data_IF_787926536491
#
_entry.id   IF_787926536491
#
_cell.length_a   1.000
_cell.length_b   1.000
_cell.length_c   1.000
_cell.angle_alpha   90.00
_cell.angle_beta   90.00
_cell.angle_gamma   90.00
#
_symmetry.space_group_name_H-M   'P 1'
#
loop_
_entity.id
_entity.type
_entity.pdbx_description
1 polymer ?
#
# COMPACT_ATOMS: atom_id res chain seq x y z
N UNK A 1 -27.17 1.68 -14.12
CA UNK A 1 -27.07 2.67 -14.73
C UNK A 1 -25.94 3.55 -13.77
N UNK A 2 -27.11 4.05 -12.68
CA UNK A 2 -26.87 4.74 -11.58
C UNK A 2 -25.56 4.28 -10.78
N UNK A 3 -25.07 3.30 -10.26
CA UNK A 3 -24.11 3.01 -10.08
C UNK A 3 -22.71 2.65 -10.77
N UNK A 4 -22.97 3.20 -12.67
CA UNK A 4 -22.23 3.21 -13.02
C UNK A 4 -20.96 4.37 -13.50
N UNK A 5 -22.21 5.79 -13.00
CA UNK A 5 -21.96 7.10 -12.66
C UNK A 5 -21.77 7.83 -11.12
N UNK A 6 -22.93 7.80 -10.65
CA UNK A 6 -23.42 8.18 -9.54
C UNK A 6 -23.17 7.16 -8.12
N UNK A 7 -23.50 6.44 -8.31
CA UNK A 7 -23.40 5.32 -7.20
C UNK A 7 -22.21 4.48 -6.64
N UNK A 8 -22.58 3.71 -5.89
CA UNK A 8 -21.08 2.84 -5.29
C UNK A 8 -19.96 2.53 -6.42
N UNK A 9 -19.18 2.86 -6.40
CA UNK A 9 -17.96 2.25 -7.12
C UNK A 9 -17.82 2.87 -8.58
N UNK A 10 -18.88 3.87 -8.64
CA UNK A 10 -19.11 4.78 -9.33
C UNK A 10 -17.70 5.90 -10.05
N UNK A 11 -18.11 6.43 -11.43
CA UNK A 11 -17.22 7.36 -11.97
C UNK A 11 -17.42 8.22 -10.96
N UNK A 12 -18.32 8.76 -10.01
CA UNK A 12 -18.64 10.03 -9.50
C UNK A 12 -17.59 9.65 -8.01
N UNK A 13 -17.95 8.57 -7.31
CA UNK A 13 -16.94 8.22 -6.72
C UNK A 13 -15.49 8.12 -6.63
N UNK A 14 -15.28 7.70 -7.97
CA UNK A 14 -13.63 7.71 -8.43
C UNK A 14 -13.44 9.39 -8.33
N UNK A 15 -14.02 10.10 -9.28
CA UNK A 15 -13.75 11.57 -9.00
C UNK A 15 -13.70 12.36 -7.41
N UNK A 16 -14.71 11.67 -6.47
CA UNK A 16 -14.33 12.46 -5.27
C UNK A 16 -13.33 11.60 -4.58
N UNK A 17 -12.82 10.58 -4.58
CA UNK A 17 -11.39 9.73 -4.32
C UNK A 17 -10.15 10.52 -4.68
N UNK A 18 -10.30 10.34 -6.45
CA UNK A 18 -9.46 11.58 -6.56
C UNK A 18 -9.22 12.72 -6.16
N UNK A 19 -9.84 13.79 -5.76
CA UNK A 19 -10.21 15.18 -5.25
C UNK A 19 -9.03 14.97 -3.47
N UNK A 20 -9.45 13.35 -2.76
CA UNK A 20 -9.21 13.10 -1.58
C UNK A 20 -7.56 13.29 -1.80
N UNK A 21 -7.15 12.40 -2.87
CA UNK A 21 -5.76 11.93 -3.32
C UNK A 21 -5.17 13.23 -3.37
N UNK A 22 -5.71 14.00 -3.79
CA UNK A 22 -4.79 15.14 -4.52
C UNK A 22 -4.65 15.79 -3.92
N UNK A 23 -5.83 16.37 -2.24
CA UNK A 23 -5.66 17.29 -1.59
C UNK A 23 -5.04 16.63 -0.26
N UNK A 24 -4.82 15.37 -0.53
CA UNK A 24 -3.57 14.72 0.54
C UNK A 24 -2.45 15.51 0.53
N UNK A 25 -2.23 14.93 -1.09
CA UNK A 25 -0.88 15.40 -2.10
C UNK A 25 -0.50 16.76 -1.55
N UNK A 26 -1.02 17.55 -1.98
CA UNK A 26 -1.68 19.20 -1.65
C UNK A 26 -0.50 18.93 -0.23
N UNK A 27 -0.91 18.85 0.67
CA UNK A 27 -0.68 18.70 2.59
C UNK A 27 0.41 18.53 2.55
N UNK A 28 0.63 16.91 2.45
CA UNK A 28 2.17 16.33 2.24
C UNK A 28 3.24 17.46 1.83
N UNK A 29 3.06 18.37 0.39
CA UNK A 29 4.23 18.81 -0.24
C UNK A 29 4.16 20.47 0.63
N UNK A 30 3.02 20.71 0.95
CA UNK A 30 3.08 22.18 1.82
C UNK A 30 4.01 21.73 3.02
N UNK A 31 3.51 21.03 3.84
CA UNK A 31 4.17 20.59 5.01
C UNK A 31 5.85 20.47 4.40
N UNK A 32 6.27 19.18 3.97
CA UNK A 32 7.48 19.60 3.38
C UNK A 32 8.45 20.72 3.12
N UNK A 33 7.53 21.54 2.27
CA UNK A 33 8.13 22.80 1.89
C UNK A 33 8.52 24.15 3.18
N UNK A 34 7.37 23.97 4.27
CA UNK A 34 7.25 24.48 5.10
C UNK A 34 8.76 24.24 5.93
N UNK A 35 8.95 22.99 6.15
CA UNK A 35 10.07 21.95 7.39
C UNK A 35 11.14 22.74 6.51
N UNK A 36 11.21 22.59 4.91
CA UNK A 36 12.75 22.37 4.93
C UNK A 36 13.24 24.40 4.80
N UNK A 37 12.03 25.17 4.76
CA UNK A 37 12.42 26.55 4.34
C UNK A 37 12.93 26.84 6.09
N UNK A 38 12.08 26.21 7.13
CA UNK A 38 12.68 26.91 8.40
C UNK A 38 13.66 26.00 8.83
N UNK A 39 14.14 24.98 8.10
CA UNK A 39 15.37 23.98 8.82
C UNK A 39 14.89 23.13 9.19
N UNK A 40 13.68 22.70 9.57
CA UNK A 40 12.90 21.71 10.50
C UNK A 40 13.43 19.96 9.91
N UNK A 41 14.21 19.19 11.00
CA UNK A 41 14.26 17.96 10.33
C UNK A 41 12.92 17.34 10.68
N UNK A 42 12.19 16.92 9.76
CA UNK A 42 10.77 16.37 10.61
C UNK A 42 11.04 15.10 10.35
N UNK A 43 10.68 14.10 11.42
CA UNK A 43 10.68 12.56 11.57
C UNK A 43 9.19 12.03 11.55
N UNK A 44 8.71 11.04 11.18
CA UNK A 44 7.66 10.23 11.14
C UNK A 44 7.46 10.12 12.52
N UNK A 45 6.34 10.23 13.29
CA UNK A 45 5.66 9.79 14.12
C UNK A 45 5.75 7.92 14.75
N UNK A 46 6.21 7.71 16.06
CA UNK A 46 6.60 6.34 16.40
C UNK A 46 5.34 5.43 15.98
N UNK A 47 4.22 5.98 15.94
CA UNK A 47 2.85 5.16 15.82
C UNK A 47 2.37 4.65 14.21
N UNK A 48 3.68 5.07 13.52
CA UNK A 48 3.21 4.21 11.63
C UNK A 48 4.08 3.44 12.37
N UNK A 49 4.80 3.30 12.50
CA UNK A 49 5.60 1.44 13.28
C UNK A 49 5.37 0.74 14.06
N UNK A 50 5.22 0.92 15.10
CA UNK A 50 4.54 0.66 16.50
C UNK A 50 3.20 0.47 17.10
N UNK A 51 3.20 -0.29 18.22
CA UNK A 51 1.73 -0.34 18.37
C UNK A 51 0.49 -1.22 18.30
N UNK A 52 -0.18 -1.38 19.02
CA UNK A 52 -0.68 -2.52 19.99
C UNK A 52 -0.95 -3.76 18.60
N UNK A 53 -1.99 -3.46 17.07
CA UNK A 53 -2.63 -3.96 16.21
C UNK A 53 -0.82 -3.96 15.82
N UNK A 54 -0.33 -2.91 15.05
CA UNK A 54 0.77 -2.82 14.05
C UNK A 54 1.92 -3.77 14.36
N UNK A 55 2.78 -4.43 15.64
CA UNK A 55 3.42 -5.01 16.19
C UNK A 55 3.11 -6.08 15.80
N UNK A 56 1.99 -6.16 16.03
CA UNK A 56 1.61 -7.78 15.16
C UNK A 56 1.32 -7.93 14.33
N UNK A 57 1.65 -7.88 13.05
CA UNK A 57 1.95 -8.02 11.34
C UNK A 57 2.76 -8.78 10.98
N UNK A 58 2.52 -9.72 10.27
CA UNK A 58 3.45 -10.59 9.91
C UNK A 58 4.55 -10.59 9.44
N UNK A 59 4.55 -9.26 8.53
CA UNK A 59 6.00 -8.48 8.24
C UNK A 59 7.12 -8.60 9.09
N UNK A 60 7.41 -8.34 10.28
CA UNK A 60 8.33 -8.21 11.11
C UNK A 60 8.84 -9.37 11.54
N UNK A 61 7.99 -10.98 11.26
CA UNK A 61 8.46 -12.02 11.42
C UNK A 61 8.90 -13.09 10.17
N UNK A 62 8.81 -12.03 8.83
CA UNK A 62 9.09 -13.09 7.62
C UNK A 62 11.10 -12.81 8.02
N UNK A 63 11.24 -13.47 7.17
CA UNK A 63 13.10 -14.35 7.46
C UNK A 63 13.11 -14.60 5.82
N UNK A 64 14.23 -14.88 5.27
CA UNK A 64 14.99 -15.07 3.84
C UNK A 64 14.85 -16.93 4.27
N UNK A 65 13.73 -17.69 3.07
CA UNK A 65 13.65 -18.64 3.19
C UNK A 65 12.35 -19.65 3.80
N UNK A 66 11.61 -18.21 4.37
CA UNK A 66 10.29 -18.87 4.80
C UNK A 66 8.96 -18.50 3.86
N UNK A 67 9.09 -19.00 2.47
CA UNK A 67 8.46 -19.16 1.65
C UNK A 67 8.42 -20.74 0.90
N UNK A 68 8.04 -21.13 0.88
CA UNK A 68 7.73 -22.12 0.26
C UNK A 68 7.45 -21.68 -1.34
N UNK A 69 8.58 -21.91 -2.20
CA UNK A 69 8.32 -21.62 -3.47
C UNK A 69 8.06 -23.06 -4.11
N UNK A 70 8.00 -24.18 -3.88
CA UNK A 70 7.25 -25.31 -4.75
C UNK A 70 5.96 -25.31 -4.81
N UNK A 71 4.94 -24.42 -3.87
CA UNK A 71 4.23 -24.00 -3.88
C UNK A 71 4.05 -23.36 -5.66
N UNK A 72 4.32 -22.35 -5.60
CA UNK A 72 4.87 -21.22 -6.91
C UNK A 72 4.88 -22.14 -8.07
N UNK A 73 6.11 -22.90 -8.10
CA UNK A 73 6.27 -24.07 -9.59
C UNK A 73 5.06 -24.91 -9.82
N UNK A 74 4.18 -25.08 -8.85
CA UNK A 74 3.06 -25.88 -9.80
C UNK A 74 2.21 -25.32 -10.63
N UNK A 75 2.32 -26.20 -11.47
CA UNK A 75 1.16 -25.99 -12.48
C UNK A 75 -0.09 -26.47 -12.86
N UNK A 76 -1.22 -27.13 -11.64
CA UNK A 76 -2.09 -27.64 -11.98
C UNK A 76 -2.88 -26.19 -11.28
N UNK A 77 -2.10 -25.46 -11.14
CA UNK A 77 -3.35 -24.45 -10.71
C UNK A 77 -2.60 -22.94 -10.63
N UNK A 78 -3.58 -21.93 -10.98
CA UNK A 78 -3.03 -20.53 -11.35
C UNK A 78 -2.50 -19.59 -9.91
N UNK A 79 -1.75 -18.94 -9.96
CA UNK A 79 -0.99 -18.08 -9.04
C UNK A 79 -0.78 -16.99 -9.14
N UNK A 80 -0.81 -16.00 -7.92
CA UNK A 80 -0.88 -14.39 -8.17
C UNK A 80 0.61 -14.00 -7.93
N UNK A 81 0.86 -13.42 -8.98
CA UNK A 81 2.25 -12.73 -9.03
C UNK A 81 2.63 -11.58 -7.88
N UNK A 82 2.82 -12.44 -6.77
CA UNK A 82 3.47 -12.01 -5.43
C UNK A 82 4.64 -11.52 -5.39
N UNK A 83 5.19 -10.75 -4.70
CA UNK A 83 6.84 -10.26 -5.15
C UNK A 83 8.14 -10.98 -4.35
N UNK A 84 7.45 -11.89 -3.39
CA UNK A 84 8.67 -12.93 -3.09
C UNK A 84 8.09 -14.29 -3.61
N UNK A 85 7.56 -14.93 -4.55
CA UNK A 85 7.26 -16.17 -5.01
C UNK A 85 9.26 -16.62 -5.49
N UNK A 86 9.73 -16.18 -5.84
CA UNK A 86 11.12 -16.20 -6.09
C UNK A 86 11.51 -17.01 -7.32
N UNK A 87 10.19 -17.10 -8.22
CA UNK A 87 10.36 -18.07 -9.51
C UNK A 87 9.16 -17.61 -10.22
N UNK A 88 9.74 -17.78 -11.44
CA UNK A 88 8.27 -17.78 -12.70
C UNK A 88 7.10 -18.59 -12.11
N UNK A 89 5.80 -17.51 -12.69
CA UNK A 89 4.72 -18.09 -11.82
C UNK A 89 4.34 -18.47 -13.37
N UNK A 90 2.99 -19.82 -12.97
CA UNK A 90 2.14 -19.57 -13.74
C UNK A 90 1.11 -19.51 -13.95
N UNK A 91 0.04 -18.56 -14.96
CA UNK A 91 -1.08 -17.97 -14.77
C UNK A 91 -2.06 -18.25 -15.59
#
# INVERSE_FOLDING_TARGET
>A
MYNATYGNGGAFETDRKLIEIKTEAAKLRRFAAIEKKIGLEHKPEAFWQHGEYSDLLPGWIRKPGDVDVEWFKRTDIPHRANADTGVEVHH
#
